data_IF_268167575618
#
_entry.id   IF_268167575618
#
_cell.length_a   1.000
_cell.length_b   1.000
_cell.length_c   1.000
_cell.angle_alpha   90.00
_cell.angle_beta   90.00
_cell.angle_gamma   90.00
#
_symmetry.space_group_name_H-M   'P 1'
#
loop_
_entity.id
_entity.type
_entity.pdbx_description
1 polymer ?
#
# COMPACT_ATOMS: atom_id res chain seq x y z
N UNK A 1 11.60 -5.64 5.19
CA UNK A 1 10.79 -6.76 4.61
C UNK A 1 10.36 -7.96 5.29
N UNK A 2 9.29 -8.68 5.41
CA UNK A 2 8.29 -9.82 5.86
C UNK A 2 7.79 -10.23 4.96
N UNK A 3 7.76 -11.79 4.30
CA UNK A 3 6.85 -12.58 4.29
C UNK A 3 6.26 -13.53 4.61
N UNK A 4 5.22 -13.57 4.67
CA UNK A 4 4.69 -15.36 5.15
C UNK A 4 3.82 -15.75 4.52
N UNK A 5 3.69 -17.19 3.61
CA UNK A 5 2.75 -17.47 2.49
C UNK A 5 2.43 -18.79 3.41
N UNK A 6 1.47 -19.24 3.40
CA UNK A 6 0.61 -20.83 3.63
C UNK A 6 -0.25 -21.49 2.79
N UNK A 7 -0.72 -22.32 2.35
CA UNK A 7 -1.51 -22.97 1.20
C UNK A 7 -1.92 -23.86 1.98
N UNK A 8 -2.93 -24.87 2.02
CA UNK A 8 -3.54 -25.77 2.60
C UNK A 8 -4.57 -26.14 1.53
N UNK A 9 -4.40 -27.60 0.80
CA UNK A 9 -5.34 -27.77 -0.33
C UNK A 9 -6.09 -29.12 0.38
N UNK A 10 -7.33 -29.09 0.10
CA UNK A 10 -7.82 -30.92 0.69
C UNK A 10 -9.07 -31.12 -0.12
N UNK A 11 -8.62 -32.42 -0.92
CA UNK A 11 -9.47 -33.15 -1.63
C UNK A 11 -10.46 -34.42 -1.15
N UNK A 12 -11.94 -33.50 -1.42
CA UNK A 12 -12.95 -35.15 -0.66
C UNK A 12 -13.23 -35.61 -1.87
N UNK A 13 -12.88 -37.24 -1.73
CA UNK A 13 -13.81 -37.85 -2.55
C UNK A 13 -13.69 -37.14 -4.31
N UNK A 14 -12.55 -37.07 -4.75
CA UNK A 14 -13.13 -36.79 -6.48
C UNK A 14 -13.94 -36.17 -7.46
N UNK A 15 -14.96 -35.19 -6.23
CA UNK A 15 -15.32 -33.96 -6.92
C UNK A 15 -15.82 -32.61 -5.82
N UNK A 16 -15.02 -33.16 -4.57
CA UNK A 16 -15.06 -31.93 -3.57
C UNK A 16 -13.43 -30.92 -3.75
N UNK A 17 -13.01 -30.23 -3.97
CA UNK A 17 -11.72 -29.01 -3.94
C UNK A 17 -12.11 -28.34 -2.71
N UNK A 18 -11.16 -27.82 -1.58
CA UNK A 18 -11.32 -26.62 -1.00
C UNK A 18 -10.03 -26.20 -0.57
N UNK A 19 -9.59 -25.09 -0.94
CA UNK A 19 -8.02 -24.30 -0.64
C UNK A 19 -8.21 -23.11 0.21
N UNK A 20 -7.75 -23.18 0.83
CA UNK A 20 -7.63 -21.89 1.84
C UNK A 20 -5.59 -21.65 1.90
N UNK A 21 -5.99 -19.93 1.19
CA UNK A 21 -4.66 -19.42 1.14
C UNK A 21 -4.22 -18.48 2.17
N UNK A 22 -3.24 -18.29 2.66
CA UNK A 22 -2.73 -17.34 3.73
C UNK A 22 -1.68 -16.27 3.15
N UNK A 23 -1.63 -14.91 3.02
CA UNK A 23 -0.54 -14.39 2.72
C UNK A 23 -0.21 -13.43 3.67
N UNK A 24 0.72 -13.08 4.51
CA UNK A 24 1.16 -11.51 5.09
C UNK A 24 2.20 -11.10 4.30
N UNK A 25 2.26 -10.27 3.93
CA UNK A 25 3.62 -9.24 4.17
C UNK A 25 3.79 -8.10 4.58
N UNK A 26 4.72 -7.69 5.43
CA UNK A 26 5.18 -6.51 6.08
C UNK A 26 6.37 -5.77 5.70
N UNK A 27 6.20 -4.37 5.00
CA UNK A 27 7.09 -3.52 4.41
C UNK A 27 7.67 -2.59 5.47
N UNK A 28 8.46 -2.14 5.92
CA UNK A 28 8.83 -0.78 6.30
C UNK A 28 10.46 -0.87 5.24
N UNK A 29 9.76 0.66 4.78
CA UNK A 29 10.81 0.98 3.84
C UNK A 29 10.90 2.85 4.41
N UNK A 30 12.47 2.71 4.66
CA UNK A 30 13.03 4.10 5.44
C UNK A 30 14.21 4.90 4.15
N UNK A 31 13.46 6.36 3.40
CA UNK A 31 14.14 6.93 2.71
C UNK A 31 14.41 8.40 3.06
N UNK A 32 15.91 8.69 2.26
CA UNK A 32 16.40 10.26 2.33
C UNK A 32 16.56 10.75 1.14
N UNK A 33 16.09 11.85 0.68
CA UNK A 33 16.40 12.04 -0.84
C UNK A 33 16.93 13.42 -0.58
N UNK A 34 17.71 14.22 -1.07
CA UNK A 34 18.67 15.19 -0.98
C UNK A 34 18.46 15.74 -2.74
N UNK A 35 17.64 16.75 -3.02
CA UNK A 35 17.27 17.58 -3.74
C UNK A 35 18.41 18.85 -3.80
N UNK A 36 19.11 19.31 -4.96
CA UNK A 36 20.18 20.42 -5.08
C UNK A 36 19.43 21.13 -6.47
N UNK A 37 19.32 22.10 -6.09
CA UNK A 37 19.09 23.16 -7.29
C UNK A 37 18.44 24.64 -7.07
N UNK A 38 18.91 25.57 -8.27
CA UNK A 38 17.96 27.13 -8.18
C UNK A 38 16.26 26.77 -8.35
N UNK A 39 16.15 27.26 -6.89
CA UNK A 39 14.60 27.45 -7.51
C UNK A 39 13.83 28.77 -6.84
N UNK A 40 12.59 29.62 -7.17
CA UNK A 40 11.68 30.68 -6.57
C UNK A 40 11.70 30.77 -5.73
N UNK A 41 11.25 29.51 -4.90
CA UNK A 41 11.34 29.28 -3.44
C UNK A 41 12.78 29.45 -2.87
N UNK A 42 13.86 29.64 -2.94
CA UNK A 42 14.93 29.81 -2.31
C UNK A 42 15.58 31.26 -1.87
N UNK A 43 15.30 32.02 -3.34
CA UNK A 43 14.77 33.42 -3.28
C UNK A 43 15.33 34.05 -4.58
N UNK A 44 14.57 35.60 -4.95
CA UNK A 44 14.45 36.07 -5.68
C UNK A 44 16.33 36.33 -6.27
N UNK A 45 17.07 36.16 -6.13
CA UNK A 45 18.64 35.71 -5.94
C UNK A 45 18.95 34.85 -6.59
N UNK A 46 19.13 34.81 -8.15
CA UNK A 46 19.98 33.55 -9.28
C UNK A 46 21.32 32.83 -8.79
N UNK A 47 21.71 33.24 -7.60
CA UNK A 47 22.61 32.59 -7.11
C UNK A 47 22.62 31.60 -6.19
N UNK A 48 21.49 31.73 -5.50
CA UNK A 48 21.78 31.43 -4.25
C UNK A 48 21.01 29.98 -4.74
N UNK A 49 22.01 28.52 -4.37
CA UNK A 49 21.49 27.46 -4.31
C UNK A 49 20.91 26.94 -3.11
N UNK A 50 19.71 26.41 -3.28
CA UNK A 50 18.84 26.00 -2.59
C UNK A 50 19.09 24.21 -2.55
N UNK A 51 18.81 23.58 -0.74
CA UNK A 51 18.38 22.11 -0.66
C UNK A 51 17.31 22.17 -0.20
N UNK A 52 16.69 20.70 -1.03
CA UNK A 52 15.44 20.28 -0.02
C UNK A 52 15.99 18.89 0.56
N UNK A 53 16.15 18.65 1.62
CA UNK A 53 15.87 17.07 2.48
C UNK A 53 14.47 16.48 2.67
N UNK A 54 14.29 15.57 1.77
CA UNK A 54 13.14 14.75 1.98
C UNK A 54 13.49 13.91 3.05
N UNK A 55 13.27 13.29 4.39
CA UNK A 55 13.02 11.83 4.96
C UNK A 55 11.67 11.40 5.09
N UNK A 56 11.46 10.40 5.10
CA UNK A 56 10.29 9.50 4.74
C UNK A 56 10.51 7.79 5.55
N UNK A 57 9.73 7.82 6.32
CA UNK A 57 9.49 6.28 6.69
C UNK A 57 7.76 5.80 6.08
N UNK A 58 8.16 4.33 5.63
CA UNK A 58 6.67 3.94 5.51
C UNK A 58 6.51 2.70 5.91
N UNK A 59 5.90 2.40 6.59
CA UNK A 59 5.35 1.01 7.46
C UNK A 59 3.73 0.18 6.88
N UNK A 60 4.11 -0.77 6.15
CA UNK A 60 2.64 -1.07 5.24
C UNK A 60 2.99 -2.44 5.93
N UNK A 61 1.61 -3.15 5.97
CA UNK A 61 1.14 -4.44 6.56
C UNK A 61 0.04 -4.61 5.40
N UNK A 62 -0.05 -6.00 4.61
CA UNK A 62 -1.25 -6.69 4.13
C UNK A 62 -1.17 -8.17 4.69
N UNK A 63 -2.33 -8.82 4.55
CA UNK A 63 -2.63 -9.90 5.11
C UNK A 63 -4.00 -9.95 4.07
N UNK A 64 -3.87 -11.21 3.90
CA UNK A 64 -4.60 -11.67 2.77
C UNK A 64 -4.89 -13.45 3.46
N UNK A 65 -6.69 -13.64 3.42
CA UNK A 65 -7.43 -15.00 4.05
C UNK A 65 -7.83 -15.09 2.85
N UNK A 66 -8.04 -16.01 2.21
CA UNK A 66 -8.64 -17.06 1.19
C UNK A 66 -9.21 -17.92 1.23
N UNK A 67 -10.37 -18.58 0.84
CA UNK A 67 -11.24 -19.65 1.16
C UNK A 67 -11.66 -20.16 -0.29
N UNK A 68 -11.70 -21.13 -0.64
CA UNK A 68 -11.93 -21.65 -2.74
C UNK A 68 -12.44 -22.39 -2.28
N UNK A 69 -13.19 -22.86 -2.90
CA UNK A 69 -13.87 -24.00 -2.99
C UNK A 69 -14.77 -24.34 -4.17
N UNK A 70 -14.70 -25.82 -4.77
CA UNK A 70 -15.53 -26.87 -6.08
C UNK A 70 -15.93 -27.68 -6.02
N UNK A 71 -17.13 -27.03 -5.63
CA UNK A 71 -17.68 -28.93 -5.63
C UNK A 71 -18.97 -29.58 -6.49
N UNK A 72 -18.79 -30.56 -6.43
CA UNK A 72 -19.35 -31.45 -7.35
C UNK A 72 -20.84 -31.59 -6.69
N UNK A 73 -21.70 -30.56 -7.32
CA UNK A 73 -23.18 -31.00 -6.89
C UNK A 73 -23.91 -32.85 -7.02
N UNK A 74 -24.06 -32.74 -8.91
CA UNK A 74 -24.32 -33.77 -9.56
C UNK A 74 -22.44 -34.12 -10.36
N UNK A 75 -23.54 -35.10 -11.65
CA UNK A 75 -22.80 -35.62 -12.44
C UNK A 75 -21.90 -33.84 -13.70
N UNK A 76 -23.27 -33.46 -13.54
CA UNK A 76 -23.27 -31.98 -14.91
C UNK A 76 -23.30 -30.85 -13.70
N UNK A 77 -23.45 -30.70 -12.64
CA UNK A 77 -23.65 -29.52 -11.62
C UNK A 77 -22.63 -29.29 -10.73
N UNK A 78 -21.86 -28.36 -10.61
CA UNK A 78 -20.81 -28.04 -9.92
C UNK A 78 -21.02 -26.84 -9.10
N UNK A 79 -20.86 -26.32 -7.95
CA UNK A 79 -20.65 -25.24 -7.26
C UNK A 79 -19.34 -24.41 -7.21
N UNK A 80 -18.62 -23.39 -7.77
CA UNK A 80 -18.02 -23.03 -7.33
C UNK A 80 -17.86 -21.76 -6.56
N UNK A 81 -17.01 -21.44 -4.88
CA UNK A 81 -17.63 -20.47 -4.24
C UNK A 81 -15.89 -19.84 -3.54
N UNK A 82 -15.94 -18.73 -3.14
CA UNK A 82 -14.87 -18.18 -2.38
C UNK A 82 -14.97 -17.30 -1.88
N UNK A 83 -14.36 -17.15 -0.97
CA UNK A 83 -14.28 -15.62 -0.05
C UNK A 83 -12.70 -15.80 0.47
N UNK A 84 -12.82 -14.42 0.93
CA UNK A 84 -11.58 -13.66 1.28
C UNK A 84 -11.86 -12.31 2.43
N UNK A 85 -11.26 -12.14 2.95
CA UNK A 85 -10.74 -11.27 3.97
C UNK A 85 -9.22 -10.45 4.08
N UNK A 86 -9.18 -9.55 3.66
CA UNK A 86 -7.60 -8.79 3.73
C UNK A 86 -8.00 -7.67 4.59
N UNK A 87 -6.57 -7.30 5.45
CA UNK A 87 -6.39 -6.03 6.28
C UNK A 87 -5.06 -5.93 5.12
N UNK A 88 -5.57 -4.31 5.13
CA UNK A 88 -4.32 -3.37 4.71
C UNK A 88 -4.19 -2.54 5.84
N UNK A 89 -2.72 -2.35 6.25
CA UNK A 89 -2.40 -1.48 7.00
C UNK A 89 -1.09 -0.10 6.55
N UNK A 90 -1.25 0.80 6.44
CA UNK A 90 -0.49 1.75 5.98
C UNK A 90 -0.17 2.48 6.97
N UNK A 91 0.82 2.66 7.05
CA UNK A 91 1.46 4.35 8.38
C UNK A 91 2.78 5.09 7.54
N UNK A 92 2.24 6.19 7.87
CA UNK A 92 3.29 6.72 7.07
C UNK A 92 3.64 8.15 8.27
N UNK A 93 4.35 7.43 9.72
CA UNK A 93 4.69 8.52 11.08
C UNK A 93 5.18 9.50 11.29
N UNK A 94 5.93 9.67 9.89
CA UNK A 94 7.12 11.10 9.76
C UNK A 94 7.49 10.82 8.60
N UNK A 95 6.70 12.11 7.62
CA UNK A 95 7.43 12.71 6.42
C UNK A 95 7.78 14.00 6.79
N UNK A 96 9.47 14.08 6.77
CA UNK A 96 9.89 15.67 6.46
C UNK A 96 10.27 16.34 5.40
N UNK A 97 10.48 17.38 5.19
CA UNK A 97 10.29 17.63 4.13
C UNK A 97 11.35 19.46 4.67
N UNK A 98 12.54 19.31 4.38
CA UNK A 98 13.54 20.71 4.99
C UNK A 98 14.03 21.37 3.90
N UNK A 99 13.89 22.28 3.46
CA UNK A 99 14.13 23.55 2.62
C UNK A 99 15.10 24.39 3.32
N UNK A 100 16.09 24.25 3.25
CA UNK A 100 17.66 24.76 3.17
C UNK A 100 18.17 25.95 2.63
N UNK A 101 18.86 26.75 2.76
CA UNK A 101 19.56 27.49 1.58
C UNK A 101 20.67 27.80 2.33
N UNK A 102 21.99 27.98 1.79
CA UNK A 102 23.17 28.33 2.13
C UNK A 102 23.37 30.01 2.43
N UNK A 103 24.03 29.86 3.71
CA UNK A 103 24.46 31.16 4.32
C UNK A 103 25.68 31.48 4.45
N UNK A 104 26.20 33.11 4.90
CA UNK A 104 27.24 33.24 4.79
C UNK A 104 28.48 31.73 5.38
N UNK A 105 28.55 31.83 6.46
CA UNK A 105 28.78 30.58 7.25
C UNK A 105 27.99 29.26 7.27
N UNK A 106 28.21 28.59 6.73
CA UNK A 106 27.57 27.21 6.28
C UNK A 106 25.61 27.17 5.54
N UNK A 107 25.04 26.70 6.17
CA UNK A 107 23.92 26.24 5.77
C UNK A 107 22.55 26.57 6.90
N UNK A 108 21.56 27.32 6.41
CA UNK A 108 20.12 27.40 7.62
C UNK A 108 19.12 27.40 7.33
N UNK A 109 18.10 27.12 8.12
CA UNK A 109 16.73 26.76 7.03
C UNK A 109 15.59 27.74 6.64
N UNK A 110 15.29 27.66 5.35
CA UNK A 110 14.69 28.76 4.75
C UNK A 110 14.00 29.32 5.62
N UNK A 111 13.21 30.58 5.56
CA UNK A 111 12.38 31.01 6.45
C UNK A 111 11.03 31.42 6.17
N UNK A 112 10.19 31.12 7.04
CA UNK A 112 8.61 31.42 6.36
C UNK A 112 8.18 29.62 6.82
N UNK A 113 7.02 29.80 5.52
CA UNK A 113 6.52 28.03 5.64
C UNK A 113 6.68 27.44 4.91
N UNK A 114 7.95 27.04 5.04
CA UNK A 114 8.74 26.05 3.95
C UNK A 114 9.31 24.87 4.56
N UNK A 115 8.64 24.46 5.80
CA UNK A 115 9.14 23.43 6.49
C UNK A 115 8.06 22.73 6.74
N UNK A 116 8.03 21.28 6.36
CA UNK A 116 6.94 20.64 6.10
C UNK A 116 6.76 19.25 7.39
N UNK A 117 6.05 18.63 7.97
CA UNK A 117 5.89 17.76 8.77
C UNK A 117 4.48 17.12 8.09
N UNK A 118 4.38 15.52 7.72
CA UNK A 118 2.97 14.67 7.26
C UNK A 118 3.32 13.66 7.81
N UNK A 119 1.91 13.33 8.55
CA UNK A 119 1.83 11.95 9.26
C UNK A 119 -0.10 11.10 8.54
N UNK A 120 0.36 10.48 7.80
CA UNK A 120 -0.98 9.58 8.07
C UNK A 120 -0.91 8.16 8.07
N UNK A 121 -2.48 7.30 8.35
CA UNK A 121 -2.47 5.93 8.84
C UNK A 121 -3.39 5.92 7.49
N UNK A 122 -3.44 4.76 7.04
CA UNK A 122 -4.85 4.09 6.30
C UNK A 122 -4.90 2.56 7.06
N UNK A 123 -6.16 2.08 7.55
CA UNK A 123 -6.41 0.93 8.21
C UNK A 123 -7.70 0.59 6.90
N UNK A 124 -7.73 -0.62 6.10
CA UNK A 124 -8.88 -1.27 5.48
C UNK A 124 -9.22 -2.76 5.55
N UNK A 125 -10.09 -2.82 5.76
CA UNK A 125 -10.96 -3.76 5.78
C UNK A 125 -11.65 -4.26 4.37
N UNK A 126 -11.10 -5.26 3.71
CA UNK A 126 -11.54 -6.00 2.24
C UNK A 126 -12.46 -7.24 2.45
N UNK A 127 -13.53 -7.05 2.41
CA UNK A 127 -14.25 -8.94 1.98
C UNK A 127 -14.39 -9.05 1.14
N UNK A 128 -14.27 -10.06 0.54
CA UNK A 128 -14.81 -10.40 -1.26
C UNK A 128 -15.58 -11.68 -0.82
N UNK A 129 -16.54 -12.00 -1.72
CA UNK A 129 -17.60 -13.22 -1.84
C UNK A 129 -17.21 -13.50 -3.05
N UNK A 130 -17.44 -14.85 -3.95
CA UNK A 130 -18.31 -15.27 -5.12
C UNK A 130 -18.43 -16.31 -4.82
N UNK A 131 -19.41 -16.99 -5.77
CA UNK A 131 -20.57 -17.87 -5.82
C UNK A 131 -20.64 -17.97 -7.32
N UNK A 132 -20.40 -19.51 -7.97
CA UNK A 132 -20.72 -19.88 -9.20
C UNK A 132 -21.48 -21.37 -8.97
N UNK A 133 -22.96 -21.03 -9.92
CA UNK A 133 -23.49 -22.53 -10.61
C UNK A 133 -22.71 -22.65 -12.13
N UNK A 134 -22.11 -23.83 -12.22
CA UNK A 134 -21.42 -24.35 -13.49
C UNK A 134 -22.31 -25.95 -13.85
N UNK A 135 -23.41 -25.43 -15.02
CA UNK A 135 -23.94 -26.84 -15.88
C UNK A 135 -23.48 -26.79 -16.95
N UNK A 136 -22.72 -28.12 -16.86
CA UNK A 136 -22.22 -29.15 -18.21
C UNK A 136 -23.44 -29.28 -18.89
N UNK A 137 -23.65 -28.73 -20.88
CA UNK A 137 -24.62 -29.47 -20.68
C UNK A 137 -23.71 -30.74 -22.01
N UNK A 138 -22.60 -31.06 -21.88
CA UNK A 138 -22.11 -32.12 -22.86
C UNK A 138 -20.96 -32.16 -22.19
N UNK A 139 -20.26 -33.23 -22.14
CA UNK A 139 -19.15 -33.93 -21.14
C UNK A 139 -18.43 -34.78 -22.39
N UNK A 140 -17.77 -34.65 -23.77
CA UNK A 140 -17.54 -35.40 -24.69
C UNK A 140 -15.96 -34.97 -24.37
N UNK A 141 -15.21 -36.12 -25.08
CA UNK A 141 -13.51 -35.41 -25.03
C UNK A 141 -13.32 -34.18 -25.64
N UNK A 142 -13.86 -34.02 -26.90
CA UNK A 142 -13.90 -33.31 -28.24
C UNK A 142 -14.13 -31.47 -27.49
N UNK A 143 -15.52 -31.62 -26.92
CA UNK A 143 -16.41 -30.69 -26.92
C UNK A 143 -16.96 -30.24 -25.50
N UNK A 144 -16.21 -29.19 -25.02
CA UNK A 144 -16.85 -28.86 -23.20
C UNK A 144 -17.61 -27.78 -23.53
N UNK A 145 -19.28 -27.79 -23.22
CA UNK A 145 -20.14 -26.78 -23.22
C UNK A 145 -21.05 -26.73 -22.01
N UNK A 146 -20.37 -25.76 -21.40
CA UNK A 146 -21.36 -25.10 -20.05
C UNK A 146 -21.80 -24.04 -20.35
N UNK A 147 -22.75 -23.73 -18.94
CA UNK A 147 -23.54 -22.47 -18.40
C UNK A 147 -23.21 -22.20 -17.48
N UNK A 148 -22.62 -21.25 -17.20
CA UNK A 148 -21.99 -20.50 -15.92
C UNK A 148 -23.05 -19.67 -15.28
N UNK A 149 -23.77 -19.18 -14.27
CA UNK A 149 -24.30 -18.19 -13.24
C UNK A 149 -23.72 -17.97 -12.44
N UNK A 150 -23.48 -16.95 -11.57
CA UNK A 150 -22.70 -16.66 -10.42
C UNK A 150 -23.07 -15.27 -9.91
N UNK A 151 -22.62 -14.72 -8.91
CA UNK A 151 -22.32 -13.71 -8.26
C UNK A 151 -20.80 -13.40 -7.90
N UNK A 152 -20.67 -12.26 -7.64
CA UNK A 152 -19.13 -11.16 -6.86
C UNK A 152 -19.57 -10.16 -6.21
N UNK A 153 -19.05 -10.06 -5.07
CA UNK A 153 -19.38 -8.67 -4.33
C UNK A 153 -17.81 -8.68 -3.70
N UNK A 154 -17.79 -7.31 -3.29
CA UNK A 154 -16.98 -6.97 -2.83
C UNK A 154 -17.77 -6.06 -1.40
N UNK A 155 -16.80 -5.88 -0.17
CA UNK A 155 -17.77 -5.05 0.86
C UNK A 155 -16.08 -4.41 1.30
N UNK A 156 -15.61 -2.94 1.23
CA UNK A 156 -14.33 -2.34 1.91
C UNK A 156 -15.09 -1.80 2.91
N UNK A 157 -14.68 -1.55 4.02
CA UNK A 157 -14.40 -0.62 5.08
C UNK A 157 -13.17 0.07 5.13
N UNK A 158 -12.82 1.34 5.05
CA UNK A 158 -11.32 2.05 5.07
C UNK A 158 -11.57 3.20 5.29
N UNK A 159 -10.31 3.68 6.62
CA UNK A 159 -10.48 4.55 7.08
C UNK A 159 -8.72 5.32 7.21
N UNK A 160 -9.31 6.46 6.44
CA UNK A 160 -7.83 7.07 6.68
C UNK A 160 -7.61 8.73 6.61
N UNK A 161 -6.30 8.92 7.47
CA UNK A 161 -6.17 10.34 8.35
C UNK A 161 -4.83 10.19 7.72
N UNK A 162 -4.58 11.95 7.27
CA UNK A 162 -3.61 12.36 7.22
C UNK A 162 -3.55 13.68 8.65
N UNK A 163 -2.46 14.43 8.62
CA UNK A 163 -2.27 15.37 8.96
C UNK A 163 -1.01 16.09 8.23
N UNK A 164 -0.93 17.13 8.17
CA UNK A 164 0.13 18.25 7.80
C UNK A 164 0.21 19.16 8.43
N UNK A 165 1.77 19.68 8.88
CA UNK A 165 2.16 20.63 9.97
C UNK A 165 2.72 21.40 8.77
N UNK A 166 3.15 22.48 8.51
CA UNK A 166 3.36 23.89 7.57
C UNK A 166 4.31 24.20 8.77
N UNK A 167 5.11 24.19 8.81
CA UNK A 167 6.20 24.93 9.87
C UNK A 167 6.87 26.14 9.40
N UNK A 168 6.80 27.07 10.38
CA UNK A 168 7.18 28.58 9.81
C UNK A 168 8.27 28.87 10.99
N UNK A 169 9.49 29.39 10.44
CA UNK A 169 11.00 29.63 10.85
C UNK A 169 10.89 31.04 10.77
N UNK A 170 10.87 32.08 11.50
CA UNK A 170 11.08 33.55 11.94
C UNK A 170 12.90 33.46 11.73
N UNK A 171 13.76 32.95 12.51
CA UNK A 171 15.07 32.94 12.83
C UNK A 171 15.51 31.37 13.03
N UNK A 172 16.62 31.16 12.28
CA UNK A 172 17.47 30.05 12.20
C UNK A 172 18.97 30.11 12.43
N UNK A 173 19.40 29.54 13.13
CA UNK A 173 20.99 29.52 13.08
C UNK A 173 21.41 28.89 11.74
N UNK A 174 22.66 29.52 11.55
CA UNK A 174 23.68 28.33 10.80
C UNK A 174 24.11 27.42 11.30
N UNK A 175 24.51 26.18 10.65
CA UNK A 175 25.28 25.23 10.86
C UNK A 175 26.13 24.73 9.89
N UNK A 176 27.26 24.50 10.00
CA UNK A 176 28.53 23.94 9.25
C UNK A 176 28.19 23.27 7.86
N UNK A 177 27.35 21.75 8.46
CA UNK A 177 27.66 20.68 7.18
C UNK A 177 25.45 20.47 7.38
N UNK A 178 25.63 20.38 6.18
CA UNK A 178 23.89 19.35 6.09
C UNK A 178 23.42 18.19 6.63
N UNK A 179 24.39 17.44 7.23
CA UNK A 179 24.27 16.34 7.86
C UNK A 179 23.48 16.39 9.17
N UNK A 180 23.36 18.05 9.49
CA UNK A 180 22.90 18.00 11.26
C UNK A 180 21.38 18.33 10.62
N UNK A 181 20.45 18.48 9.21
CA UNK A 181 19.56 18.93 9.62
C UNK A 181 18.95 17.56 9.32
#
# INVERSE_FOLDING_TARGET
SQLALANVDYDMQNRHHMSYNFMMIHANVQSVGDYTGKNSIFSDDYDNQGFTRRQQANDNLLIVNQLMTNWGLTKTLSLDAGASYNIVKGNEPDRRINNITKAEEGYTLLRGNSQQRYFSTLDEDDINVKAGLIYRLKDNVEEISNIRLGYTGRFVDDNFKATEYNLTVGHASSIPSLDNF
#
